data_IF_086529096810
#
_entry.id   IF_086529096810
#
_cell.length_a   1.000
_cell.length_b   1.000
_cell.length_c   1.000
_cell.angle_alpha   90.00
_cell.angle_beta   90.00
_cell.angle_gamma   90.00
#
_symmetry.space_group_name_H-M   'P 1'
#
loop_
_entity.id
_entity.type
_entity.pdbx_description
1 polymer ?
#
# COMPACT_ATOMS: atom_id res chain seq x y z
N UNK A 1 5.37 -12.17 -4.27
CA UNK A 1 5.83 -11.07 -4.12
C UNK A 1 6.71 -10.46 -4.48
N UNK A 2 6.38 -10.33 -6.27
CA UNK A 2 7.03 -9.92 -7.24
C UNK A 2 6.98 -8.52 -7.65
N UNK A 3 5.29 -8.28 -7.67
CA UNK A 3 4.27 -7.10 -7.97
C UNK A 3 4.73 -5.75 -7.12
N UNK A 4 5.33 -5.70 -6.22
CA UNK A 4 5.80 -4.69 -5.39
C UNK A 4 6.97 -4.17 -5.78
N UNK A 5 7.66 -4.93 -6.35
CA UNK A 5 9.45 -4.71 -6.48
C UNK A 5 9.30 -4.31 -8.16
N UNK A 6 8.44 -4.48 -9.04
CA UNK A 6 8.40 -4.20 -10.52
C UNK A 6 7.65 -2.26 -10.39
N UNK A 7 6.96 -2.24 -9.28
CA UNK A 7 6.66 -0.99 -9.27
C UNK A 7 7.66 0.46 -8.18
N UNK A 8 8.87 -0.12 -8.29
CA UNK A 8 9.50 0.41 -7.10
C UNK A 8 9.42 0.82 -6.12
N UNK A 9 8.54 -0.16 -5.21
CA UNK A 9 8.10 0.19 -3.76
C UNK A 9 8.33 -1.10 -3.28
N UNK A 10 9.48 -0.66 -2.12
CA UNK A 10 9.87 -1.49 -0.95
C UNK A 10 8.82 -2.63 -0.62
N UNK A 11 8.63 -3.91 -1.12
CA UNK A 11 7.77 -4.79 -0.64
C UNK A 11 7.07 -4.90 1.13
N UNK A 12 8.00 -4.49 1.83
CA UNK A 12 7.96 -4.55 3.30
C UNK A 12 7.95 -3.16 3.71
N UNK A 13 7.67 -1.80 2.78
CA UNK A 13 7.06 -0.78 3.32
C UNK A 13 5.50 -0.87 2.99
N UNK A 14 5.21 -1.51 1.70
CA UNK A 14 3.89 -1.46 1.17
C UNK A 14 2.99 -2.28 2.08
N UNK A 15 3.95 -3.67 2.60
CA UNK A 15 3.22 -4.72 3.32
C UNK A 15 2.89 -4.03 5.30
N UNK A 16 4.06 -3.16 5.58
CA UNK A 16 3.35 -2.44 6.64
C UNK A 16 2.50 -1.79 6.65
N UNK A 17 2.13 -0.81 5.50
CA UNK A 17 1.00 0.37 5.42
C UNK A 17 -0.28 -0.28 5.37
N UNK A 18 -0.21 -1.81 4.40
CA UNK A 18 -1.51 -2.59 4.88
C UNK A 18 -1.70 -2.87 5.56
N UNK A 19 -0.89 -3.19 6.42
CA UNK A 19 -0.96 -4.29 7.96
C UNK A 19 -1.29 -2.49 9.45
N UNK A 20 -0.67 -1.47 8.69
CA UNK A 20 -1.23 -0.48 9.66
C UNK A 20 -2.85 0.04 9.52
N UNK A 21 -2.92 -0.07 8.16
CA UNK A 21 -4.55 0.40 7.77
C UNK A 21 -5.41 -0.34 7.42
N UNK A 22 -5.02 -1.93 7.94
CA UNK A 22 -6.24 -2.88 7.76
C UNK A 22 -6.69 -3.27 8.87
N UNK A 23 -6.72 -2.43 10.22
CA UNK A 23 -7.74 -2.57 11.23
C UNK A 23 -8.31 -1.05 11.23
N UNK A 24 -7.82 0.18 10.32
CA UNK A 24 -9.02 1.20 10.44
C UNK A 24 -9.60 0.79 9.03
N UNK A 25 -9.30 -0.08 8.33
CA UNK A 25 -10.40 -0.11 6.72
C UNK A 25 -11.40 -0.71 7.13
N UNK A 26 -12.74 0.33 7.23
CA UNK A 26 -13.89 -0.11 7.02
C UNK A 26 -15.30 -0.35 6.05
N UNK A 27 -14.70 0.49 5.09
CA UNK A 27 -15.01 0.67 3.79
C UNK A 27 -14.54 0.10 2.94
N UNK A 28 -14.92 -0.13 1.80
CA UNK A 28 -14.84 -1.12 0.24
C UNK A 28 -13.63 0.33 -0.30
N UNK A 29 -14.07 1.56 -0.11
CA UNK A 29 -12.76 2.66 -0.62
C UNK A 29 -12.12 2.73 0.05
N UNK A 30 -11.76 1.72 1.76
CA UNK A 30 -10.34 1.66 2.22
C UNK A 30 -9.75 1.19 1.93
N UNK A 31 -10.26 -0.46 1.15
CA UNK A 31 -8.99 -1.47 1.16
C UNK A 31 -9.05 -0.97 -0.37
N UNK A 32 -9.87 0.01 -1.17
CA UNK A 32 -9.13 0.15 -2.51
C UNK A 32 -8.28 1.18 -2.65
N UNK A 33 -7.77 1.95 -1.47
CA UNK A 33 -6.51 2.61 -0.93
C UNK A 33 -5.61 1.83 -0.69
N UNK A 34 -5.31 0.34 -0.26
CA UNK A 34 -4.61 -0.48 0.58
C UNK A 34 -4.21 -1.11 -0.94
N UNK A 35 -4.45 -0.95 -1.70
CA UNK A 35 -4.10 -1.54 -3.26
C UNK A 35 -3.15 -1.38 -3.99
N UNK A 36 -2.07 -1.82 -4.44
CA UNK A 36 -0.48 -1.85 -4.83
C UNK A 36 -0.16 -0.13 -5.95
N UNK A 37 -1.52 -0.45 -6.79
CA UNK A 37 -1.00 0.67 -7.60
C UNK A 37 -1.88 1.92 -6.85
N UNK A 38 -2.67 2.05 -6.07
CA UNK A 38 -3.47 3.62 -5.13
C UNK A 38 -2.26 4.04 -4.05
N UNK A 39 -1.08 3.01 -3.71
CA UNK A 39 -0.22 3.20 -2.67
C UNK A 39 0.88 3.89 -3.56
N UNK A 40 0.78 5.22 -4.12
CA UNK A 40 1.88 6.34 -3.66
C UNK A 40 2.93 6.16 -2.70
N UNK A 41 3.91 5.94 -2.58
CA UNK A 41 4.85 5.63 -1.43
C UNK A 41 4.98 7.78 -1.46
N UNK A 42 4.78 8.56 -0.64
CA UNK A 42 4.62 9.80 -1.04
C UNK A 42 6.28 10.21 -1.34
N UNK A 43 6.27 10.59 -2.66
CA UNK A 43 7.59 10.86 -3.23
C UNK A 43 7.77 12.27 -2.43
N UNK A 44 9.03 12.57 -1.53
CA UNK A 44 9.50 13.31 -0.90
C UNK A 44 9.48 14.34 -1.99
N UNK A 45 9.00 15.29 -1.62
CA UNK A 45 9.10 16.89 -2.64
C UNK A 45 10.20 17.82 -1.71
#
# INVERSE_FOLDING_TARGET
METAKANGQEPYTYLRHILEHLPHAKAVEDYNALLPWNYTPALSR
#
